data_IF_577571878885
#
_entry.id   IF_577571878885
#
_cell.length_a   1.000
_cell.length_b   1.000
_cell.length_c   1.000
_cell.angle_alpha   90.00
_cell.angle_beta   90.00
_cell.angle_gamma   90.00
#
_symmetry.space_group_name_H-M   'P 1'
#
loop_
_entity.id
_entity.type
_entity.pdbx_description
1 polymer ?
#
# COMPACT_ATOMS: atom_id res chain seq x y z
N UNK A 1 -1.54 -43.75 15.67
CA UNK A 1 -1.31 -43.82 14.31
C UNK A 1 -2.32 -43.57 13.16
N UNK A 2 -3.44 -44.09 13.48
CA UNK A 2 -5.27 -43.74 12.68
C UNK A 2 -5.62 -41.95 13.00
N UNK A 3 -5.31 -41.40 13.82
CA UNK A 3 -6.03 -40.07 14.30
C UNK A 3 -5.29 -39.16 13.43
N UNK A 4 -3.82 -38.88 12.60
CA UNK A 4 -2.94 -37.97 12.15
C UNK A 4 -3.52 -38.11 11.18
N UNK A 5 -3.87 -39.43 10.39
CA UNK A 5 -3.80 -39.43 8.67
C UNK A 5 -5.30 -38.89 8.49
N UNK A 6 -6.50 -39.13 9.27
CA UNK A 6 -7.36 -38.54 9.07
C UNK A 6 -7.66 -37.10 9.69
N UNK A 7 -6.79 -36.29 9.83
CA UNK A 7 -6.56 -34.69 10.12
C UNK A 7 -6.06 -34.54 8.76
N UNK A 8 -5.24 -34.96 8.69
CA UNK A 8 -4.28 -34.59 6.99
C UNK A 8 -4.87 -34.51 5.58
N UNK A 9 -5.99 -35.52 5.87
CA UNK A 9 -6.69 -35.83 5.15
C UNK A 9 -7.88 -34.57 4.74
N UNK A 10 -8.54 -34.60 6.14
CA UNK A 10 -9.29 -33.44 6.14
C UNK A 10 -9.01 -31.92 6.58
N UNK A 11 -7.62 -31.72 6.40
CA UNK A 11 -7.03 -30.63 5.93
C UNK A 11 -6.96 -30.48 4.57
N UNK A 12 -6.51 -31.27 3.44
CA UNK A 12 -6.45 -31.56 2.06
C UNK A 12 -7.84 -30.90 2.00
N UNK A 13 -8.74 -31.73 2.04
CA UNK A 13 -10.11 -31.57 1.63
C UNK A 13 -10.25 -30.10 1.90
N UNK A 14 -10.30 -29.39 3.01
CA UNK A 14 -10.26 -28.10 2.99
C UNK A 14 -9.76 -27.44 2.17
N UNK A 15 -8.57 -27.64 1.59
CA UNK A 15 -7.75 -26.36 1.31
C UNK A 15 -8.13 -26.75 -0.22
N UNK A 16 -8.59 -27.92 -0.91
CA UNK A 16 -8.96 -27.85 -2.27
C UNK A 16 -10.32 -27.37 -1.91
N UNK A 17 -11.58 -27.44 -1.76
CA UNK A 17 -12.25 -26.64 -1.12
C UNK A 17 -12.66 -25.34 -1.58
N UNK A 18 -11.48 -24.64 -0.76
CA UNK A 18 -11.08 -23.24 -0.63
C UNK A 18 -10.53 -22.73 -2.05
N UNK A 19 -9.26 -23.31 -2.68
CA UNK A 19 -8.93 -23.24 -4.09
C UNK A 19 -10.00 -23.00 -5.08
N UNK A 20 -10.93 -24.29 -5.10
CA UNK A 20 -12.02 -23.85 -6.11
C UNK A 20 -12.75 -22.75 -5.63
N UNK A 21 -13.51 -22.37 -4.16
CA UNK A 21 -14.24 -21.09 -3.86
C UNK A 21 -13.07 -19.74 -4.74
N UNK A 22 -11.79 -19.79 -4.17
CA UNK A 22 -10.65 -18.92 -5.16
C UNK A 22 -10.60 -18.90 -7.14
N UNK A 23 -11.10 -19.82 -7.02
CA UNK A 23 -10.95 -20.03 -8.56
C UNK A 23 -12.50 -19.22 -9.23
N UNK A 24 -13.82 -19.23 -8.68
CA UNK A 24 -14.73 -18.89 -8.62
C UNK A 24 -14.63 -17.10 -8.57
N UNK A 25 -14.50 -17.14 -7.89
CA UNK A 25 -14.18 -15.53 -6.98
C UNK A 25 -13.33 -14.63 -8.17
N UNK A 26 -12.48 -15.69 -8.92
CA UNK A 26 -11.56 -14.71 -9.64
C UNK A 26 -12.22 -14.77 -10.80
N UNK A 27 -13.23 -15.84 -11.45
CA UNK A 27 -13.84 -15.02 -12.17
C UNK A 27 -14.94 -14.20 -12.06
N UNK A 28 -15.33 -14.26 -10.87
CA UNK A 28 -16.72 -12.58 -10.57
C UNK A 28 -15.01 -11.56 -10.53
N UNK A 29 -14.14 -11.33 -10.00
CA UNK A 29 -13.02 -10.13 -10.54
C UNK A 29 -13.06 -10.06 -11.26
N UNK A 30 -12.44 -10.60 -12.73
CA UNK A 30 -12.70 -10.71 -13.63
C UNK A 30 -14.13 -9.98 -14.71
N UNK A 31 -14.70 -10.49 -14.40
CA UNK A 31 -16.26 -9.85 -14.43
C UNK A 31 -16.11 -8.55 -14.28
N UNK A 32 -16.37 -8.42 -12.97
CA UNK A 32 -16.24 -6.86 -12.38
C UNK A 32 -15.28 -5.68 -12.47
N UNK A 33 -14.38 -6.47 -13.26
CA UNK A 33 -12.89 -5.27 -13.83
C UNK A 33 -13.69 -5.17 -15.58
N UNK A 34 -14.28 -6.18 -16.00
CA UNK A 34 -14.52 -5.40 -17.33
C UNK A 34 -15.70 -4.45 -17.53
N UNK A 35 -16.31 -3.93 -16.63
CA UNK A 35 -17.32 -3.07 -16.54
C UNK A 35 -16.65 -2.15 -15.80
N UNK A 36 -15.23 -1.91 -15.80
CA UNK A 36 -14.60 -0.44 -15.26
C UNK A 36 -15.21 0.74 -15.75
N UNK A 37 -15.72 1.48 -15.26
CA UNK A 37 -15.51 3.01 -15.90
C UNK A 37 -13.91 3.92 -16.30
N UNK A 38 -14.17 4.02 -17.64
CA UNK A 38 -13.36 5.02 -18.06
C UNK A 38 -13.37 6.13 -17.65
N UNK A 39 -12.42 7.13 -16.58
CA UNK A 39 -12.30 8.07 -15.81
C UNK A 39 -11.23 9.09 -16.96
N UNK A 40 -11.71 10.25 -17.31
CA UNK A 40 -10.80 10.71 -17.71
C UNK A 40 -9.40 11.10 -16.96
N UNK A 41 -8.33 10.79 -18.01
CA UNK A 41 -6.98 11.03 -17.49
C UNK A 41 -6.67 12.67 -16.55
N UNK A 42 -6.90 13.63 -17.02
CA UNK A 42 -7.06 14.56 -16.41
C UNK A 42 -7.31 14.96 -14.85
N UNK A 43 -8.31 13.69 -14.84
CA UNK A 43 -8.62 13.93 -13.56
C UNK A 43 -7.70 13.25 -12.53
N UNK A 44 -6.76 12.44 -13.06
CA UNK A 44 -6.22 11.73 -12.12
C UNK A 44 -4.61 11.60 -12.50
N UNK A 45 -3.95 12.50 -10.69
CA UNK A 45 -2.89 12.32 -11.11
C UNK A 45 -1.72 13.85 -11.51
N UNK A 46 -0.27 13.86 -10.85
CA UNK A 46 0.41 15.06 -11.47
C UNK A 46 0.50 15.16 -12.73
N UNK A 47 0.06 16.43 -13.53
CA UNK A 47 0.03 17.20 -14.82
C UNK A 47 1.56 15.92 -15.50
N UNK A 48 1.67 15.60 -16.99
CA UNK A 48 2.69 14.45 -17.53
C UNK A 48 4.00 15.79 -17.15
N UNK A 49 3.82 17.39 -17.98
CA UNK A 49 5.08 18.63 -17.64
C UNK A 49 6.00 18.34 -16.25
N UNK A 50 5.50 17.95 -15.04
CA UNK A 50 6.01 17.51 -13.79
C UNK A 50 7.06 16.52 -13.82
N UNK A 51 6.80 15.29 -14.40
CA UNK A 51 7.46 14.19 -14.66
C UNK A 51 8.60 14.53 -15.63
N UNK A 52 8.02 15.48 -16.76
CA UNK A 52 9.19 16.10 -17.89
C UNK A 52 9.96 16.74 -17.24
N UNK A 53 9.58 17.59 -16.60
CA UNK A 53 10.73 18.52 -15.88
C UNK A 53 11.51 17.88 -14.75
N UNK A 54 11.44 16.85 -14.04
CA UNK A 54 11.62 15.93 -12.89
C UNK A 54 12.77 15.18 -13.77
N UNK A 55 12.44 14.61 -14.80
CA UNK A 55 13.39 13.59 -15.51
C UNK A 55 14.59 14.74 -16.59
N UNK A 56 13.81 15.83 -16.82
CA UNK A 56 15.12 16.65 -17.46
C UNK A 56 15.91 17.60 -16.48
N UNK A 57 15.75 17.80 -15.42
CA UNK A 57 16.39 18.07 -14.46
C UNK A 57 17.43 16.98 -13.58
N UNK A 58 16.77 15.81 -13.47
CA UNK A 58 17.79 14.58 -13.17
C UNK A 58 18.66 14.75 -14.60
N UNK A 59 18.41 14.54 -15.37
CA UNK A 59 19.50 14.20 -16.38
C UNK A 59 20.70 15.58 -16.66
N UNK A 60 20.18 16.60 -16.44
CA UNK A 60 21.22 17.68 -16.27
C UNK A 60 21.77 17.69 -14.86
N UNK A 61 21.04 17.20 -13.77
CA UNK A 61 22.20 16.50 -12.92
C UNK A 61 23.36 15.65 -13.27
N UNK A 62 22.89 14.93 -13.88
CA UNK A 62 23.56 13.46 -13.90
C UNK A 62 24.66 13.71 -15.03
N UNK A 63 24.59 14.95 -15.77
CA UNK A 63 25.48 15.68 -17.10
C UNK A 63 26.49 16.86 -16.12
N UNK A 64 26.45 16.86 -15.08
CA UNK A 64 26.60 17.93 -14.09
C UNK A 64 27.84 17.47 -13.31
N UNK A 65 26.97 16.43 -12.78
CA UNK A 65 28.01 15.65 -11.51
C UNK A 65 28.19 13.83 -11.83
N UNK A 66 28.52 14.00 -12.92
CA UNK A 66 28.60 12.64 -13.48
C UNK A 66 29.04 11.75 -11.91
N UNK A 67 30.67 12.33 -10.94
CA UNK A 67 31.09 11.28 -10.19
C UNK A 67 30.20 10.94 -8.62
N UNK A 68 29.37 12.02 -8.74
CA UNK A 68 28.03 11.78 -7.74
C UNK A 68 27.13 10.50 -8.29
N UNK A 69 26.97 10.24 -9.28
CA UNK A 69 26.22 9.57 -9.99
C UNK A 69 26.83 7.93 -9.82
N UNK A 70 28.18 8.31 -10.59
CA UNK A 70 29.00 6.80 -10.34
C UNK A 70 29.10 6.65 -9.29
N UNK A 71 29.12 7.19 -8.11
CA UNK A 71 29.53 6.63 -5.98
C UNK A 71 27.98 6.11 -6.46
N UNK A 72 27.34 6.62 -6.42
CA UNK A 72 25.41 6.07 -6.23
C UNK A 72 25.20 4.77 -6.26
N UNK A 73 25.77 4.78 -7.77
CA UNK A 73 25.50 3.33 -8.72
C UNK A 73 26.30 2.09 -7.89
N UNK A 74 27.84 2.74 -8.06
CA UNK A 74 28.85 1.60 -7.34
C UNK A 74 28.46 0.94 -6.09
N UNK A 75 28.15 2.20 -5.00
CA UNK A 75 27.23 1.32 -3.63
C UNK A 75 26.86 0.98 -3.75
N UNK A 76 25.62 1.18 -4.44
CA UNK A 76 24.04 0.45 -4.44
C UNK A 76 24.55 -1.13 -5.30
N UNK A 77 25.15 -1.07 -6.58
CA UNK A 77 25.94 -2.08 -7.27
C UNK A 77 26.58 -3.12 -6.33
N UNK A 78 27.79 -2.51 -5.10
CA UNK A 78 28.39 -3.55 -4.41
C UNK A 78 27.79 -3.93 -3.40
N UNK A 79 26.24 -2.98 -2.78
CA UNK A 79 25.43 -3.67 -1.96
C UNK A 79 25.01 -4.54 -2.62
N UNK A 80 24.59 -4.65 -3.22
CA UNK A 80 23.49 -5.61 -4.35
C UNK A 80 23.81 -6.82 -4.26
N UNK A 81 25.19 -6.74 -5.44
CA UNK A 81 25.52 -8.10 -5.26
C UNK A 81 26.34 -8.73 -4.28
N UNK A 82 26.65 -8.16 -3.31
CA UNK A 82 26.55 -8.62 -1.83
C UNK A 82 26.15 -9.47 -1.13
N UNK A 83 24.36 -9.61 -1.38
CA UNK A 83 23.62 -9.95 -0.64
C UNK A 83 22.94 -10.56 -1.57
N UNK A 84 23.02 -10.93 -2.63
CA UNK A 84 22.88 -11.97 -3.23
C UNK A 84 23.38 -12.83 -3.44
N UNK A 85 25.34 -12.83 -3.49
CA UNK A 85 26.03 -14.10 -3.01
C UNK A 85 25.71 -14.49 -1.91
N UNK A 86 25.59 -13.68 -0.74
CA UNK A 86 25.50 -14.05 0.35
C UNK A 86 24.05 -14.87 0.91
N UNK A 87 23.01 -14.23 0.20
CA UNK A 87 21.68 -15.43 0.04
C UNK A 87 22.01 -16.43 -0.69
N UNK A 88 22.49 -16.45 -1.91
CA UNK A 88 22.65 -17.64 -2.32
C UNK A 88 23.50 -18.69 -1.75
N UNK A 89 24.61 -18.68 -0.77
CA UNK A 89 25.60 -19.28 -0.07
C UNK A 89 24.68 -19.91 1.09
N UNK A 90 23.51 -18.69 1.77
CA UNK A 90 22.88 -19.62 2.82
C UNK A 90 22.15 -20.17 2.28
N UNK A 91 21.12 -20.33 1.23
CA UNK A 91 20.07 -21.19 0.69
C UNK A 91 20.70 -22.67 -0.06
N UNK A 92 22.29 -22.15 -0.67
CA UNK A 92 23.26 -23.43 -1.13
C UNK A 92 23.60 -24.49 0.44
N UNK A 93 23.98 -23.73 1.41
CA UNK A 93 24.55 -24.21 2.33
C UNK A 93 23.52 -25.37 3.33
N UNK A 94 21.96 -25.03 2.71
CA UNK A 94 21.09 -26.00 3.77
C UNK A 94 20.57 -25.18 4.97
N UNK A 95 21.14 -24.22 5.23
CA UNK A 95 21.31 -23.24 6.43
C UNK A 95 19.94 -22.36 5.94
N UNK A 96 18.90 -22.56 7.01
CA UNK A 96 18.11 -21.14 6.82
C UNK A 96 18.51 -20.27 7.67
N UNK A 97 19.91 -19.81 8.18
CA UNK A 97 20.01 -18.28 8.23
C UNK A 97 20.82 -17.39 7.62
N UNK A 98 19.60 -16.06 8.16
CA UNK A 98 19.61 -15.31 6.92
C UNK A 98 21.26 -14.31 7.45
N UNK A 99 21.93 -13.64 6.48
CA UNK A 99 22.65 -12.86 6.78
C UNK A 99 22.05 -11.64 7.84
N UNK A 100 23.39 -11.15 8.69
CA UNK A 100 22.79 -10.18 9.42
C UNK A 100 22.18 -8.61 9.07
N UNK A 101 21.36 -7.98 8.79
CA UNK A 101 20.72 -6.87 8.80
C UNK A 101 21.25 -5.46 9.78
N UNK A 102 21.41 -4.60 8.74
CA UNK A 102 22.02 -3.20 9.43
C UNK A 102 21.11 -2.31 8.32
N UNK A 103 20.39 -1.43 9.39
CA UNK A 103 19.62 -0.71 9.08
C UNK A 103 18.70 -0.10 9.57
N UNK A 104 17.91 1.15 9.09
CA UNK A 104 15.94 1.99 10.38
C UNK A 104 15.38 0.41 10.03
N UNK A 105 14.53 0.49 10.87
CA UNK A 105 13.59 -0.98 11.69
C UNK A 105 12.76 0.11 10.86
N UNK A 106 11.66 -0.72 9.52
CA UNK A 106 10.41 -0.42 9.02
C UNK A 106 9.69 -1.25 9.56
N UNK A 107 7.91 -0.73 10.24
CA UNK A 107 7.03 -1.65 10.94
C UNK A 107 6.62 -3.06 9.91
N UNK A 108 6.75 -2.57 8.39
CA UNK A 108 6.37 -3.57 7.51
C UNK A 108 7.02 -4.55 7.61
N UNK A 109 8.09 -4.77 8.33
CA UNK A 109 8.96 -5.98 8.08
C UNK A 109 9.07 -6.27 9.81
N UNK A 110 7.88 -6.59 10.33
CA UNK A 110 7.93 -6.91 11.53
C UNK A 110 7.81 -8.61 11.76
N UNK A 111 7.15 -9.30 10.99
CA UNK A 111 7.38 -10.91 10.96
C UNK A 111 8.87 -11.16 11.20
N UNK A 112 9.08 -12.59 12.09
CA UNK A 112 10.78 -12.64 11.87
C UNK A 112 11.06 -13.30 11.38
N UNK A 113 10.42 -13.99 9.83
CA UNK A 113 10.94 -14.40 9.05
C UNK A 113 11.71 -13.28 8.24
N UNK A 114 11.37 -12.48 8.12
CA UNK A 114 12.26 -11.04 7.37
C UNK A 114 13.49 -10.95 7.60
N UNK A 115 13.69 -11.69 9.10
CA UNK A 115 15.23 -11.32 9.37
C UNK A 115 15.85 -13.11 9.71
N UNK A 116 14.92 -14.09 9.47
CA UNK A 116 15.23 -15.38 9.98
C UNK A 116 15.72 -16.04 8.66
N UNK A 117 14.82 -16.13 7.54
CA UNK A 117 14.71 -16.57 6.37
C UNK A 117 15.49 -16.08 5.37
N UNK A 118 16.19 -17.01 4.96
CA UNK A 118 17.28 -16.09 3.50
C UNK A 118 16.64 -15.63 2.04
N UNK A 119 15.05 -16.16 2.04
CA UNK A 119 14.73 -15.87 0.98
C UNK A 119 13.81 -14.09 1.72
N UNK A 120 13.31 -14.23 2.20
CA UNK A 120 12.26 -13.25 2.78
C UNK A 120 13.24 -11.86 2.72
N UNK A 121 14.85 -12.47 3.70
CA UNK A 121 15.64 -11.60 4.29
C UNK A 121 16.33 -10.87 2.71
N UNK A 122 16.32 -11.58 2.23
CA UNK A 122 17.07 -11.28 0.87
C UNK A 122 15.73 -9.83 0.32
N UNK A 123 14.60 -10.00 0.08
CA UNK A 123 13.62 -9.72 -0.77
C UNK A 123 13.91 -8.16 0.31
N UNK A 124 13.51 -7.95 1.68
CA UNK A 124 13.59 -6.93 2.34
C UNK A 124 14.63 -6.30 1.88
N UNK A 125 15.75 -6.76 1.66
CA UNK A 125 16.91 -5.89 1.81
C UNK A 125 17.57 -4.98 0.12
N UNK A 126 17.00 -6.15 -0.73
CA UNK A 126 16.70 -5.54 -2.31
C UNK A 126 16.09 -3.97 -2.21
N UNK A 127 14.61 -4.64 -1.36
CA UNK A 127 14.10 -3.23 -1.10
C UNK A 127 14.37 -2.48 -0.38
N UNK A 128 14.31 -2.27 1.00
CA UNK A 128 15.46 -1.00 1.24
C UNK A 128 16.65 -0.78 0.70
N UNK A 129 18.13 -1.02 0.21
CA UNK A 129 18.45 -0.43 -0.61
C UNK A 129 18.21 -0.09 -1.87
N UNK A 130 16.97 -0.20 -2.68
CA UNK A 130 16.63 0.18 -4.01
C UNK A 130 15.63 1.69 -3.43
N UNK A 131 14.90 1.41 -2.52
CA UNK A 131 14.36 2.48 -1.57
C UNK A 131 14.86 3.49 -1.26
N UNK A 132 15.99 3.39 -0.89
CA UNK A 132 17.22 4.29 -0.32
C UNK A 132 17.62 4.88 -1.53
N UNK A 133 18.26 4.29 -2.53
CA UNK A 133 19.22 4.61 -3.36
C UNK A 133 18.21 5.44 -4.12
N UNK A 134 16.97 5.48 -4.29
CA UNK A 134 15.66 5.66 -5.26
C UNK A 134 15.54 7.78 -4.53
N UNK A 135 15.23 7.49 -2.93
CA UNK A 135 15.29 8.65 -2.74
C UNK A 135 16.28 9.54 -2.22
N UNK A 136 17.15 9.03 -2.06
CA UNK A 136 18.64 10.13 -2.32
C UNK A 136 18.80 10.60 -3.81
N UNK A 137 18.35 9.55 -4.75
CA UNK A 137 18.44 10.39 -5.75
C UNK A 137 17.35 11.33 -6.06
N UNK A 138 16.36 11.13 -5.91
CA UNK A 138 15.36 12.49 -5.64
C UNK A 138 15.42 13.78 -5.06
N UNK A 139 15.98 13.31 -3.22
CA UNK A 139 16.53 14.31 -2.45
C UNK A 139 17.82 15.76 -3.36
N UNK A 140 18.32 14.59 -3.90
CA UNK A 140 19.76 14.92 -4.53
C UNK A 140 19.67 15.69 -5.81
N UNK A 141 18.30 16.19 -6.19
CA UNK A 141 17.92 16.75 -7.48
C UNK A 141 17.83 18.59 -7.16
N UNK A 142 18.63 18.78 -7.77
CA UNK A 142 18.97 20.36 -8.13
C UNK A 142 18.01 20.92 -9.07
N UNK A 143 17.81 22.61 -9.24
CA UNK A 143 17.29 23.31 -10.10
C UNK A 143 15.56 23.28 -10.28
N UNK A 144 14.87 22.22 -9.19
CA UNK A 144 13.61 22.01 -8.63
C UNK A 144 13.10 23.30 -8.07
N UNK A 145 12.13 23.79 -8.59
CA UNK A 145 11.31 24.92 -7.30
C UNK A 145 10.98 24.14 -6.16
N UNK A 146 10.19 24.86 -5.29
CA UNK A 146 10.48 24.35 -3.86
C UNK A 146 9.05 23.54 -3.60
N UNK A 147 8.28 24.03 -4.13
CA UNK A 147 6.20 23.04 -4.83
C UNK A 147 6.87 21.85 -5.37
N UNK A 148 7.53 22.05 -6.70
CA UNK A 148 7.76 21.15 -7.82
C UNK A 148 8.45 20.26 -7.31
N UNK A 149 9.97 20.21 -5.93
CA UNK A 149 10.49 19.76 -5.61
C UNK A 149 9.73 18.57 -4.56
N UNK A 150 8.77 19.24 -3.52
CA UNK A 150 8.28 18.39 -2.65
C UNK A 150 7.10 17.61 -3.58
N UNK A 151 6.35 17.57 -4.21
CA UNK A 151 5.71 17.11 -4.96
C UNK A 151 6.43 15.76 -5.84
N UNK A 152 7.86 16.27 -6.25
CA UNK A 152 8.32 14.61 -7.00
C UNK A 152 8.74 13.76 -5.88
N UNK A 153 9.48 14.23 -4.70
CA UNK A 153 9.64 13.95 -3.15
C UNK A 153 8.27 12.90 -2.83
N UNK A 154 7.24 13.47 -2.74
CA UNK A 154 6.15 12.81 -2.31
C UNK A 154 6.00 11.78 -3.36
N UNK A 155 5.26 11.88 -4.60
CA UNK A 155 5.11 10.69 -5.62
C UNK A 155 6.21 10.03 -5.77
N UNK A 156 7.34 10.26 -5.54
CA UNK A 156 8.15 8.85 -5.37
C UNK A 156 7.80 7.76 -3.63
N UNK A 157 8.12 8.36 -3.04
CA UNK A 157 7.37 7.59 -1.75
C UNK A 157 6.60 6.69 -2.21
N UNK A 158 5.29 7.69 -2.70
CA UNK A 158 3.94 6.85 -2.97
C UNK A 158 4.18 5.65 -3.81
N UNK A 159 5.23 6.01 -4.46
CA UNK A 159 5.70 4.22 -5.65
C UNK A 159 6.31 3.71 -4.67
N UNK A 160 7.57 4.04 -4.08
CA UNK A 160 7.98 2.96 -3.22
C UNK A 160 7.49 2.13 -2.17
N UNK A 161 6.48 3.09 -1.80
CA UNK A 161 5.65 1.73 -0.83
C UNK A 161 4.65 1.14 -1.46
N UNK A 162 4.50 1.52 -2.35
CA UNK A 162 3.31 0.72 -3.42
C UNK A 162 3.90 -0.84 -3.86
N UNK A 163 5.62 -0.71 -4.22
CA UNK A 163 6.13 -1.38 -4.98
C UNK A 163 6.60 -2.33 -3.15
N UNK A 164 6.10 -1.63 -2.31
CA UNK A 164 6.64 -2.65 -0.85
C UNK A 164 6.42 -4.41 -1.02
N UNK A 165 7.64 -4.86 -0.16
CA UNK A 165 7.04 -6.69 -0.36
C UNK A 165 5.65 -7.15 -0.01
N UNK A 166 5.62 -6.36 1.14
CA UNK A 166 4.36 -6.40 1.73
C UNK A 166 3.40 -6.71 0.93
N UNK A 167 2.82 -5.64 -0.16
CA UNK A 167 1.73 -5.79 -0.88
C UNK A 167 1.53 -6.77 -2.00
N UNK A 168 2.66 -7.58 -1.67
CA UNK A 168 1.92 -9.19 -2.83
C UNK A 168 2.18 -10.18 -2.40
N UNK A 169 1.34 -11.42 -1.75
CA UNK A 169 0.99 -12.67 -1.86
C UNK A 169 2.38 -13.38 -1.43
N UNK A 170 3.11 -13.52 -2.79
CA UNK A 170 4.26 -14.14 -3.04
C UNK A 170 5.36 -14.01 -2.13
N UNK A 171 5.38 -12.52 -1.78
CA UNK A 171 6.65 -12.16 -0.80
C UNK A 171 6.02 -11.98 0.38
N UNK A 172 4.84 -12.02 0.60
CA UNK A 172 4.51 -11.84 2.30
C UNK A 172 4.09 -13.07 3.06
N UNK A 173 5.41 -12.80 3.74
CA UNK A 173 5.48 -14.08 5.26
C UNK A 173 4.19 -14.34 6.27
N UNK A 174 3.57 -13.03 6.10
CA UNK A 174 2.89 -12.67 7.36
C UNK A 174 1.14 -13.51 6.45
N UNK A 175 0.92 -13.56 5.25
CA UNK A 175 0.13 -13.51 4.33
C UNK A 175 0.24 -14.98 3.94
N UNK A 176 1.11 -15.70 3.42
CA UNK A 176 1.54 -17.29 3.74
C UNK A 176 1.43 -17.84 4.64
N UNK A 177 1.81 -17.87 5.83
CA UNK A 177 1.52 -18.15 7.35
C UNK A 177 0.05 -18.64 7.42
N UNK A 178 -0.25 -17.56 7.09
CA UNK A 178 -1.50 -16.91 7.77
C UNK A 178 -2.88 -18.28 6.70
N UNK A 179 -2.07 -18.33 5.30
CA UNK A 179 -3.02 -18.65 4.34
C UNK A 179 -2.70 -20.41 4.27
N UNK A 180 -1.23 -20.52 4.91
CA UNK A 180 -1.31 -22.23 5.91
C UNK A 180 -2.01 -22.24 6.79
N UNK A 181 -1.90 -21.81 8.29
CA UNK A 181 -2.83 -22.03 9.26
C UNK A 181 -3.66 -22.33 8.91
N UNK A 182 -4.78 -21.15 7.75
CA UNK A 182 -6.14 -21.39 7.52
C UNK A 182 -6.75 -22.15 6.88
N UNK A 183 -6.05 -23.22 6.10
CA UNK A 183 -6.20 -23.85 4.67
C UNK A 183 -6.21 -22.88 4.11
N UNK A 184 -6.15 -21.82 3.43
CA UNK A 184 -6.65 -20.97 2.48
C UNK A 184 -7.70 -20.10 2.69
N UNK A 185 -8.47 -19.96 3.77
CA UNK A 185 -9.59 -19.86 4.04
C UNK A 185 -9.30 -17.98 4.40
N UNK A 186 -8.10 -17.75 4.36
CA UNK A 186 -7.40 -16.18 4.91
C UNK A 186 -7.17 -15.74 3.41
N UNK A 187 -7.56 -16.54 1.95
CA UNK A 187 -6.98 -16.07 1.10
C UNK A 187 -8.34 -16.06 0.15
N UNK A 188 -9.37 -16.96 0.78
CA UNK A 188 -11.20 -16.82 0.01
C UNK A 188 -11.49 -15.57 0.69
N UNK A 189 -11.35 -15.29 1.96
CA UNK A 189 -12.04 -14.22 2.75
C UNK A 189 -11.23 -13.01 1.94
N UNK A 190 -9.62 -12.90 1.81
CA UNK A 190 -9.96 -11.24 1.24
C UNK A 190 -9.65 -11.28 -0.13
N UNK A 191 -9.89 -12.36 -0.90
CA UNK A 191 -10.53 -11.99 -2.49
C UNK A 191 -12.02 -11.96 -2.42
N UNK A 192 -12.38 -12.16 -1.78
CA UNK A 192 -13.71 -12.20 -1.76
C UNK A 192 -14.01 -10.13 -1.14
N UNK A 193 -13.46 -10.07 -0.07
CA UNK A 193 -13.42 -8.46 -0.08
C UNK A 193 -13.36 -7.80 -0.90
N UNK A 194 -11.85 -8.40 -1.73
CA UNK A 194 -11.64 -7.73 -2.87
C UNK A 194 -12.74 -7.28 -4.34
N UNK A 195 -13.49 -8.70 -4.47
CA UNK A 195 -14.51 -8.70 -5.61
C UNK A 195 -15.20 -7.98 -5.08
N UNK A 196 -16.06 -7.85 -4.00
CA UNK A 196 -17.51 -6.93 -3.42
C UNK A 196 -16.88 -5.33 -3.35
N UNK A 197 -15.48 -5.17 -2.88
CA UNK A 197 -15.29 -3.88 -3.38
C UNK A 197 -15.26 -3.22 -4.83
N UNK A 198 -15.16 -4.00 -5.51
CA UNK A 198 -15.02 -3.75 -7.08
C UNK A 198 -15.88 -3.81 -7.77
N UNK A 199 -17.05 -4.82 -7.49
CA UNK A 199 -18.39 -4.69 -7.87
C UNK A 199 -19.09 -3.50 -7.18
N UNK A 200 -19.12 -3.37 -5.83
CA UNK A 200 -19.93 -2.03 -5.31
C UNK A 200 -19.31 -0.84 -6.07
N UNK A 201 -18.19 -0.77 -6.66
CA UNK A 201 -17.76 0.95 -7.02
C UNK A 201 -17.78 0.57 -9.04
N UNK A 202 -18.41 -0.13 -9.43
CA UNK A 202 -18.37 -0.27 -11.11
C UNK A 202 -17.21 -1.06 -11.51
N UNK A 203 -16.41 -1.28 -10.99
CA UNK A 203 -15.37 -1.97 -11.47
C UNK A 203 -13.68 -0.95 -11.06
N UNK A 204 -14.49 0.12 -10.68
CA UNK A 204 -13.59 0.66 -9.77
C UNK A 204 -12.65 -0.15 -8.15
N UNK A 205 -11.12 -0.12 -8.40
CA UNK A 205 -10.44 -0.08 -7.23
C UNK A 205 -10.43 0.67 -6.16
N UNK A 206 -11.09 0.56 -5.59
CA UNK A 206 -12.31 1.70 -4.40
C UNK A 206 -12.58 0.23 -3.42
N UNK A 207 -10.93 0.09 -1.98
CA UNK A 207 -11.42 -0.23 -1.09
C UNK A 207 -12.23 0.34 0.04
N UNK A 208 -12.99 -0.52 0.12
CA UNK A 208 -14.27 -0.45 1.39
C UNK A 208 -13.68 -0.28 2.70
N UNK A 209 -13.22 0.79 3.48
CA UNK A 209 -12.37 1.00 5.04
C UNK A 209 -13.75 1.15 6.10
N UNK A 210 -14.80 0.67 5.70
CA UNK A 210 -16.06 1.20 6.83
C UNK A 210 -16.99 0.51 6.12
N UNK A 211 -18.17 -0.09 7.17
CA UNK A 211 -19.16 -0.47 6.85
C UNK A 211 -20.32 0.26 6.00
N UNK A 212 -21.03 0.95 4.95
CA UNK A 212 -21.69 2.10 4.73
C UNK A 212 -22.91 1.63 5.56
N UNK A 213 -23.25 0.86 5.99
CA UNK A 213 -24.81 0.23 6.61
C UNK A 213 -24.87 0.44 8.19
N UNK A 214 -23.42 0.50 8.65
CA UNK A 214 -23.23 0.70 10.33
C UNK A 214 -24.29 2.19 10.47
N UNK A 215 -23.69 3.52 9.56
CA UNK A 215 -23.73 4.20 10.13
C UNK A 215 -25.14 5.18 9.37
N UNK A 216 -25.82 5.61 10.38
CA UNK A 216 -27.63 6.60 10.00
C UNK A 216 -26.73 7.58 10.28
N UNK A 217 -27.23 8.72 9.28
CA UNK A 217 -27.00 10.23 9.58
C UNK A 217 -28.41 10.83 10.58
N UNK A 218 -27.45 11.60 11.21
CA UNK A 218 -28.76 12.34 12.12
C UNK A 218 -28.66 10.69 13.62
N UNK A 219 -28.11 9.95 13.29
CA UNK A 219 -28.29 8.81 14.75
C UNK A 219 -27.09 8.69 15.52
N UNK A 220 -26.43 8.27 14.78
CA UNK A 220 -24.51 7.68 15.04
C UNK A 220 -24.00 8.22 14.28
N UNK A 221 -24.10 9.02 13.10
CA UNK A 221 -23.36 9.75 12.38
C UNK A 221 -23.78 11.31 11.86
N UNK A 222 -23.42 12.34 11.83
CA UNK A 222 -23.52 13.86 12.24
C UNK A 222 -24.90 14.32 13.17
N UNK A 223 -24.58 13.24 14.43
CA UNK A 223 -25.77 13.56 14.76
C UNK A 223 -25.29 14.80 16.64
N UNK A 224 -24.43 15.63 16.34
CA UNK A 224 -24.68 17.14 16.97
C UNK A 224 -26.20 17.82 16.90
N UNK A 225 -26.63 18.10 17.87
CA UNK A 225 -27.81 19.00 18.00
C UNK A 225 -28.03 20.33 17.43
N UNK A 226 -28.77 20.14 16.41
CA UNK A 226 -28.94 21.65 15.47
C UNK A 226 -30.12 21.79 14.64
N UNK A 227 -30.63 22.91 14.20
CA UNK A 227 -31.45 22.94 13.43
C UNK A 227 -31.28 23.80 12.44
N UNK A 228 -31.71 23.49 11.07
CA UNK A 228 -31.73 24.24 9.95
C UNK A 228 -32.62 25.44 10.06
N UNK A 229 -31.60 26.28 9.86
CA UNK A 229 -32.23 28.34 10.08
C UNK A 229 -32.41 28.74 9.11
N UNK A 230 -31.51 28.15 7.50
CA UNK A 230 -31.58 28.65 6.53
C UNK A 230 -31.85 27.81 5.38
N UNK A 231 -32.38 27.97 4.04
CA UNK A 231 -32.48 26.76 2.94
C UNK A 231 -32.55 27.57 1.64
N UNK A 232 -31.58 26.99 0.95
CA UNK A 232 -31.53 27.92 -0.23
C UNK A 232 -31.81 26.25 -1.55
N UNK A 233 -31.43 26.94 -3.03
CA UNK A 233 -31.12 25.88 -3.91
C UNK A 233 -29.82 25.07 -3.59
N UNK A 234 -28.91 25.81 -3.07
CA UNK A 234 -27.42 25.40 -2.77
C UNK A 234 -26.56 25.18 -1.94
N UNK A 235 -27.73 25.60 -0.63
CA UNK A 235 -27.29 24.73 0.39
C UNK A 235 -28.13 24.93 2.06
N UNK A 236 -27.87 24.34 3.04
CA UNK A 236 -28.33 24.29 4.29
C UNK A 236 -27.48 24.92 5.15
N UNK A 237 -28.09 26.06 5.91
CA UNK A 237 -27.17 26.93 6.96
C UNK A 237 -27.91 26.04 8.27
N UNK A 238 -26.82 25.54 8.99
CA UNK A 238 -26.85 24.62 10.09
C UNK A 238 -26.57 25.55 11.36
N UNK A 239 -27.63 25.78 12.77
CA UNK A 239 -26.89 26.39 13.67
C UNK A 239 -26.73 25.11 14.67
N UNK A 240 -26.14 24.45 15.04
CA UNK A 240 -25.57 23.92 16.24
C UNK A 240 -26.53 24.40 17.49
N UNK A 241 -26.91 23.75 18.47
CA UNK A 241 -27.42 23.87 19.61
C UNK A 241 -26.54 23.90 21.27
N UNK A 242 -26.54 25.36 21.47
CA UNK A 242 -25.19 25.46 22.40
C UNK A 242 -25.31 24.66 23.96
N UNK A 243 -24.13 23.89 23.93
CA UNK A 243 -23.89 23.09 25.19
C UNK A 243 -23.51 23.66 26.36
N UNK A 244 -23.34 24.99 26.62
CA UNK A 244 -22.78 26.15 27.13
C UNK A 244 -23.58 26.73 27.46
N UNK A 245 -23.84 27.50 28.94
CA UNK A 245 -24.38 29.09 29.29
C UNK A 245 -24.25 29.64 28.20
N UNK A 246 -22.88 30.22 28.45
CA UNK A 246 -22.10 31.19 27.57
C UNK A 246 -21.22 30.45 26.66
N UNK A 247 -21.22 31.55 25.37
CA UNK A 247 -20.86 31.45 24.37
C UNK A 247 -19.50 32.79 24.42
N UNK A 248 -18.92 32.62 22.86
CA UNK A 248 -18.04 33.84 22.23
C UNK A 248 -19.20 34.81 21.63
N UNK A 249 -18.89 36.17 21.77
CA UNK A 249 -19.76 37.21 20.74
C UNK A 249 -19.61 36.69 19.40
N UNK A 250 -18.30 36.09 18.89
CA UNK A 250 -18.05 36.45 17.39
C UNK A 250 -18.39 34.65 16.98
N UNK A 251 -19.50 34.35 15.64
CA UNK A 251 -19.23 32.86 15.82
C UNK A 251 -18.68 32.12 14.86
N UNK A 252 -18.29 30.84 15.02
CA UNK A 252 -17.69 30.32 14.10
C UNK A 252 -18.74 29.47 12.70
N UNK A 253 -18.05 29.95 11.92
CA UNK A 253 -18.52 29.46 10.00
C UNK A 253 -18.02 28.44 9.42
N UNK A 254 -18.49 26.98 9.03
CA UNK A 254 -17.64 26.23 8.70
C UNK A 254 -17.82 26.37 7.27
N UNK A 255 -17.22 25.96 6.33
CA UNK A 255 -17.67 25.79 4.90
C UNK A 255 -16.43 24.33 4.45
N UNK A 256 -17.84 23.19 4.29
CA UNK A 256 -17.11 21.91 4.18
C UNK A 256 -16.96 22.08 2.59
N UNK A 257 -15.75 20.77 2.19
CA UNK A 257 -15.39 20.50 0.98
C UNK A 257 -16.27 20.23 -0.16
#
# INVERSE_FOLDING_TARGET
MTTEENAAGAELERLNENIAKMEELSQRLVNAMAHKRMVDPNLHGPKQELFVKAATAYMQEVMQNPGKLIEHQVGYWGSMVKHYFEAQKALASGRLVAPKTEGPQDRRFSNPLWDSHPYFNFIKQNYLLTSSAIESAVTGIEGLESDEKKKVEYFTQQIIDMLAPTNFLGTNPDALERAVETQGESLVSGLENLVQDIEANDGELLVTLSDPKAFKVGENLAATEGAVVFRNRMFELIQYTPTTEKVQSIPLVIFPP
#
